data_IF_228264846006
#
_entry.id   IF_228264846006
#
_cell.length_a   1.000
_cell.length_b   1.000
_cell.length_c   1.000
_cell.angle_alpha   90.00
_cell.angle_beta   90.00
_cell.angle_gamma   90.00
#
_symmetry.space_group_name_H-M   'P 1'
#
loop_
_entity.id
_entity.type
_entity.pdbx_description
1 polymer ?
#
# COMPACT_ATOMS: atom_id res chain seq x y z
N UNK A 1 15.82 -18.81 6.38
CA UNK A 1 14.29 -18.49 6.26
C UNK A 1 14.28 -18.13 4.77
N UNK A 2 13.23 -18.16 3.96
CA UNK A 2 12.71 -18.07 2.76
C UNK A 2 13.16 -16.77 2.38
N UNK A 3 14.42 -16.93 1.40
CA UNK A 3 14.89 -15.60 0.87
C UNK A 3 13.80 -14.79 0.43
N UNK A 4 12.94 -15.28 0.02
CA UNK A 4 11.69 -13.85 -0.66
C UNK A 4 10.93 -13.30 0.84
N UNK A 5 10.52 -14.32 1.36
CA UNK A 5 9.88 -14.06 3.19
C UNK A 5 10.83 -12.71 3.62
N UNK A 6 12.54 -13.08 3.67
CA UNK A 6 13.17 -12.13 4.07
C UNK A 6 13.36 -10.92 3.13
N UNK A 7 13.26 -10.48 2.27
CA UNK A 7 13.12 -9.93 1.55
C UNK A 7 11.80 -8.73 1.74
N UNK A 8 10.54 -9.68 0.94
CA UNK A 8 9.36 -8.97 1.96
C UNK A 8 9.23 -7.98 3.43
N UNK A 9 9.92 -8.48 4.34
CA UNK A 9 10.03 -8.42 5.72
C UNK A 9 10.98 -6.98 5.72
N UNK A 10 11.77 -7.14 5.37
CA UNK A 10 12.88 -6.68 4.81
C UNK A 10 12.16 -5.27 3.98
N UNK A 11 11.50 -5.08 3.09
CA UNK A 11 10.61 -4.27 2.66
C UNK A 11 9.78 -3.51 3.51
N UNK A 12 8.86 -3.67 4.74
CA UNK A 12 8.43 -3.34 4.81
C UNK A 12 9.36 -2.15 6.35
N UNK A 13 10.09 -2.96 6.40
CA UNK A 13 11.44 -2.07 7.53
C UNK A 13 12.36 -0.83 6.76
N UNK A 14 12.11 -1.40 5.43
CA UNK A 14 12.87 0.01 4.77
C UNK A 14 11.69 0.84 4.46
N UNK A 15 10.87 0.74 3.70
CA UNK A 15 9.31 1.34 4.42
C UNK A 15 9.21 2.34 5.30
N UNK A 16 9.19 1.91 6.23
CA UNK A 16 9.17 2.62 7.79
C UNK A 16 10.53 3.15 8.32
N UNK A 17 11.68 3.00 7.84
CA UNK A 17 12.90 4.02 8.04
C UNK A 17 12.78 5.03 6.83
N UNK A 18 12.25 4.62 5.73
CA UNK A 18 11.97 5.80 4.67
C UNK A 18 11.36 6.91 5.43
N UNK A 19 9.63 6.58 6.38
CA UNK A 19 9.21 7.22 6.63
C UNK A 19 9.67 8.02 8.24
N UNK A 20 10.42 7.60 8.75
CA UNK A 20 11.17 8.19 9.80
C UNK A 20 12.33 8.96 9.31
N UNK A 21 13.14 8.68 8.41
CA UNK A 21 13.80 9.40 7.79
C UNK A 21 13.07 11.01 7.22
N UNK A 22 11.99 10.68 6.62
CA UNK A 22 11.61 11.94 6.27
C UNK A 22 10.67 12.88 7.17
N UNK A 23 10.36 12.29 8.33
CA UNK A 23 10.07 12.97 10.11
C UNK A 23 11.38 13.67 10.17
N UNK A 24 12.37 12.88 10.52
CA UNK A 24 13.22 13.48 11.17
C UNK A 24 14.17 14.63 10.56
N UNK A 25 14.79 14.49 8.97
CA UNK A 25 14.84 15.63 8.22
C UNK A 25 13.67 17.05 8.11
N UNK A 26 12.93 17.14 8.76
CA UNK A 26 12.03 18.07 8.53
C UNK A 26 12.51 19.37 8.85
N UNK A 27 12.74 20.45 8.02
CA UNK A 27 13.18 21.80 8.76
C UNK A 27 12.81 22.15 9.86
N UNK A 28 13.86 22.89 10.56
CA UNK A 28 13.04 23.49 11.51
C UNK A 28 14.42 24.99 11.63
N UNK A 29 13.34 26.15 12.35
CA UNK A 29 13.88 27.59 12.37
C UNK A 29 15.17 27.82 13.20
N UNK A 30 14.97 27.11 14.52
CA UNK A 30 16.26 26.79 15.38
C UNK A 30 17.44 26.52 14.86
N UNK A 31 17.55 25.99 13.59
CA UNK A 31 19.07 25.27 13.31
C UNK A 31 19.65 25.91 11.66
N UNK A 32 19.01 27.21 11.79
CA UNK A 32 19.22 28.01 10.22
C UNK A 32 20.23 29.54 10.50
N UNK A 33 21.56 29.60 11.35
CA UNK A 33 22.04 30.27 10.65
C UNK A 33 22.84 29.38 9.40
N UNK A 34 23.55 30.57 8.16
CA UNK A 34 23.77 30.12 7.15
C UNK A 34 24.70 29.18 7.45
N UNK A 35 25.70 29.39 8.06
CA UNK A 35 26.53 27.80 8.49
C UNK A 35 25.39 25.96 8.99
N UNK A 36 24.39 26.72 9.45
CA UNK A 36 23.55 25.26 9.76
C UNK A 36 22.60 25.16 9.00
N UNK A 37 22.55 26.49 7.63
CA UNK A 37 21.47 25.75 6.64
C UNK A 37 22.03 25.12 5.21
N UNK A 38 23.51 25.01 4.96
CA UNK A 38 24.31 24.78 4.53
C UNK A 38 24.70 23.17 4.78
N UNK A 39 24.88 23.07 5.96
CA UNK A 39 24.83 21.61 7.13
C UNK A 39 23.53 20.88 6.72
N UNK A 40 22.24 21.48 6.96
CA UNK A 40 21.27 20.93 6.53
C UNK A 40 21.02 20.53 5.44
N UNK A 41 21.06 21.17 4.14
CA UNK A 41 20.85 20.81 2.95
C UNK A 41 22.12 19.77 2.90
N UNK A 42 23.25 19.83 3.42
CA UNK A 42 24.61 18.97 2.84
C UNK A 42 23.94 17.19 3.55
N UNK A 43 23.36 17.09 4.89
CA UNK A 43 22.58 16.43 5.13
C UNK A 43 21.26 15.48 4.82
N UNK A 44 20.53 16.46 4.32
CA UNK A 44 19.34 16.28 3.71
C UNK A 44 19.62 15.53 2.39
N UNK A 45 20.57 15.63 1.45
CA UNK A 45 21.23 15.08 -0.16
C UNK A 45 22.05 13.75 0.38
N UNK A 46 22.53 13.79 1.52
CA UNK A 46 23.43 12.27 1.99
C UNK A 46 21.78 11.26 2.15
N UNK A 47 20.89 11.85 3.28
CA UNK A 47 19.45 11.04 3.64
C UNK A 47 18.55 10.58 2.08
N UNK A 48 18.71 11.29 1.03
CA UNK A 48 18.16 11.10 0.15
C UNK A 48 18.65 10.29 -0.43
N UNK A 49 20.41 10.58 -0.74
CA UNK A 49 21.22 9.10 -1.58
C UNK A 49 20.38 8.10 -0.85
N UNK A 50 20.41 7.85 0.58
CA UNK A 50 20.23 6.76 1.19
C UNK A 50 19.21 6.03 0.85
N UNK A 51 18.15 7.08 0.28
CA UNK A 51 16.72 6.62 0.41
C UNK A 51 16.34 5.79 -1.07
N UNK A 52 17.13 6.61 -2.07
CA UNK A 52 17.20 6.50 -3.29
C UNK A 52 17.91 4.73 -3.75
N UNK A 53 19.06 4.55 -3.15
CA UNK A 53 19.49 3.23 -2.66
C UNK A 53 18.37 2.17 -2.29
N UNK A 54 17.60 2.88 -1.15
CA UNK A 54 16.49 1.82 -0.65
C UNK A 54 15.17 1.43 -1.98
N UNK A 55 15.12 2.59 -2.76
CA UNK A 55 14.18 2.16 -3.94
C UNK A 55 14.79 1.18 -4.78
N UNK A 56 16.37 1.57 -5.04
CA UNK A 56 16.92 0.57 -5.94
C UNK A 56 16.77 -1.08 -5.29
N UNK A 57 17.21 -1.21 -4.67
CA UNK A 57 17.24 -2.58 -3.86
C UNK A 57 15.78 -3.09 -3.79
N UNK A 58 14.80 -2.27 -3.77
CA UNK A 58 13.30 -2.55 -3.96
C UNK A 58 13.55 -3.13 -5.75
N UNK A 59 13.64 -2.08 -6.33
CA UNK A 59 13.84 -2.34 -8.09
C UNK A 59 14.43 -3.83 -8.38
N UNK A 60 15.00 -4.01 -8.15
CA UNK A 60 16.61 -5.09 -7.89
C UNK A 60 15.82 -6.56 -7.00
N UNK A 61 15.01 -6.64 -6.53
CA UNK A 61 14.77 -7.48 -5.28
C UNK A 61 13.65 -8.32 -5.98
N UNK A 62 12.47 -7.19 -6.83
CA UNK A 62 11.53 -7.75 -7.06
C UNK A 62 11.33 -7.23 -8.45
N UNK A 63 12.42 -7.98 -9.13
CA UNK A 63 12.59 -7.43 -10.60
C UNK A 63 11.49 -6.85 -11.41
N UNK A 64 11.68 -5.68 -11.03
CA UNK A 64 10.88 -4.24 -11.57
C UNK A 64 11.50 -3.92 -12.66
N UNK A 65 11.16 -2.99 -13.48
CA UNK A 65 10.98 -2.71 -14.68
C UNK A 65 12.92 -1.67 -14.43
N UNK A 66 13.64 -2.27 -15.52
CA UNK A 66 14.99 -1.55 -14.82
C UNK A 66 15.02 0.05 -15.16
N UNK A 67 13.99 0.44 -16.16
CA UNK A 67 14.16 1.72 -16.78
C UNK A 67 13.55 2.85 -15.07
N UNK A 68 12.78 2.49 -14.49
CA UNK A 68 12.47 2.68 -13.12
C UNK A 68 13.41 3.23 -12.20
N UNK A 69 14.79 3.13 -12.68
CA UNK A 69 15.98 3.30 -12.24
C UNK A 69 15.89 4.91 -12.38
N UNK A 70 16.09 5.21 -13.98
CA UNK A 70 16.42 6.28 -14.53
C UNK A 70 15.37 7.53 -14.07
N UNK A 71 13.99 7.13 -14.28
CA UNK A 71 13.18 7.52 -13.81
C UNK A 71 13.03 8.43 -12.50
N UNK A 72 13.50 7.51 -11.32
CA UNK A 72 13.82 8.34 -10.17
C UNK A 72 15.36 8.87 -10.15
N UNK A 73 15.91 8.47 -10.58
CA UNK A 73 17.56 9.44 -10.87
C UNK A 73 16.86 10.64 -11.41
N UNK A 74 16.23 10.69 -12.15
CA UNK A 74 15.90 12.23 -12.48
C UNK A 74 15.30 13.19 -11.44
N UNK A 75 14.49 12.39 -10.96
CA UNK A 75 14.00 12.90 -9.56
C UNK A 75 14.46 13.39 -8.47
N UNK A 76 15.67 12.62 -8.14
CA UNK A 76 16.80 12.92 -7.17
C UNK A 76 17.34 14.03 -7.89
N UNK A 77 17.80 14.28 -9.09
CA UNK A 77 18.92 15.05 -9.52
C UNK A 77 18.25 16.00 -9.36
N UNK A 78 16.75 16.43 -9.76
CA UNK A 78 15.80 17.69 -10.05
C UNK A 78 15.96 18.07 -7.88
N UNK A 79 16.05 17.10 -7.07
CA UNK A 79 15.83 17.39 -5.78
C UNK A 79 16.93 18.29 -5.29
N UNK A 80 17.91 17.46 -5.70
CA UNK A 80 19.80 18.36 -5.30
C UNK A 80 19.84 19.38 -5.91
N UNK A 81 19.43 19.46 -7.25
CA UNK A 81 19.78 20.54 -7.55
C UNK A 81 18.82 21.95 -7.32
N UNK A 82 17.36 21.64 -7.09
CA UNK A 82 16.44 22.78 -6.10
C UNK A 82 16.82 23.11 -4.67
N UNK A 83 17.73 21.94 -4.01
CA UNK A 83 18.03 22.40 -2.76
C UNK A 83 19.54 23.21 -2.82
N UNK A 84 20.70 22.38 -3.31
CA UNK A 84 21.52 23.41 -3.94
C UNK A 84 21.16 25.13 -4.01
N UNK A 85 20.60 25.05 -5.12
CA UNK A 85 19.87 26.51 -5.51
C UNK A 85 18.69 27.26 -4.48
N UNK A 86 18.56 26.85 -3.40
CA UNK A 86 17.90 27.43 -2.43
C UNK A 86 18.35 28.97 -2.30
N UNK A 87 19.41 29.10 -1.80
CA UNK A 87 19.97 30.07 -1.18
C UNK A 87 20.36 29.61 0.09
N UNK A 88 20.38 28.72 0.66
CA UNK A 88 20.18 28.28 2.05
C UNK A 88 19.38 29.17 2.77
N UNK A 89 18.27 29.72 2.59
CA UNK A 89 16.95 30.35 2.98
C UNK A 89 15.70 29.41 3.50
N UNK A 90 15.17 29.34 4.71
CA UNK A 90 14.62 28.77 5.59
C UNK A 90 13.08 28.32 4.72
N UNK A 91 12.49 29.20 4.30
CA UNK A 91 11.02 29.49 3.71
C UNK A 91 10.97 28.68 2.44
N UNK A 92 12.41 28.95 1.54
CA UNK A 92 12.64 28.64 0.41
C UNK A 92 12.73 26.67 0.40
N UNK A 93 13.76 26.09 1.52
CA UNK A 93 14.24 25.11 2.15
C UNK A 93 12.34 23.74 2.57
N UNK A 94 12.39 24.83 3.41
CA UNK A 94 10.67 24.08 3.75
C UNK A 94 9.85 24.13 2.32
N UNK A 95 9.47 25.10 1.83
CA UNK A 95 9.12 25.20 0.20
C UNK A 95 9.56 23.90 -0.37
N UNK A 96 10.57 23.33 -0.71
CA UNK A 96 11.25 22.30 -1.60
C UNK A 96 11.36 21.56 -1.06
N UNK A 97 11.12 20.90 0.65
CA UNK A 97 10.94 20.00 0.99
C UNK A 97 9.54 18.93 0.94
N UNK A 98 8.53 20.29 1.27
CA UNK A 98 7.34 20.23 0.70
C UNK A 98 7.02 19.21 -0.90
N UNK A 99 7.20 19.90 -1.60
CA UNK A 99 6.93 19.88 -3.39
C UNK A 99 8.24 18.40 -3.58
N UNK A 100 9.26 18.13 -2.79
CA UNK A 100 10.49 17.00 -3.16
C UNK A 100 10.01 16.05 -2.67
N UNK A 101 9.75 15.79 -1.05
CA UNK A 101 9.37 14.78 0.04
C UNK A 101 8.43 14.24 0.21
N UNK A 102 7.27 15.58 0.95
CA UNK A 102 6.16 15.12 1.56
C UNK A 102 5.00 15.38 0.82
N UNK A 103 4.82 16.18 0.11
CA UNK A 103 3.17 16.38 -0.56
C UNK A 103 2.97 15.24 -1.57
N UNK A 104 1.75 14.29 -1.60
CA UNK A 104 1.71 13.58 -2.31
C UNK A 104 0.55 14.29 -4.07
N UNK A 105 1.46 13.83 -4.56
CA UNK A 105 0.67 14.82 -6.15
C UNK A 105 -0.64 14.21 -6.33
N UNK A 106 -1.56 15.41 -6.35
CA UNK A 106 -3.09 15.54 -6.76
C UNK A 106 -2.92 14.06 -7.97
N UNK A 107 -4.38 12.85 -7.78
CA UNK A 107 -4.73 12.42 -8.44
C UNK A 107 -3.57 10.68 -8.43
N UNK A 108 -1.87 10.83 -8.02
CA UNK A 108 -1.37 10.03 -8.32
C UNK A 108 -2.17 8.68 -7.10
N UNK A 109 -2.85 8.78 -6.05
CA UNK A 109 -3.71 7.89 -5.56
C UNK A 109 -4.36 6.96 -6.19
N UNK A 110 -5.19 7.48 -6.71
CA UNK A 110 -6.14 7.17 -8.05
C UNK A 110 -5.35 6.15 -8.96
N UNK A 111 -4.54 6.76 -9.65
CA UNK A 111 -3.57 5.69 -10.79
C UNK A 111 -2.89 4.90 -10.56
N UNK A 112 -2.26 4.49 -9.21
CA UNK A 112 -1.73 3.37 -8.51
C UNK A 112 -2.91 2.26 -8.22
N UNK A 113 -4.22 2.78 -7.83
CA UNK A 113 -5.33 2.18 -7.34
C UNK A 113 -5.75 1.74 -9.09
N UNK A 114 -5.92 2.42 -9.84
CA UNK A 114 -6.42 1.79 -11.41
C UNK A 114 -5.50 0.77 -11.88
N UNK A 115 -3.91 0.86 -11.67
CA UNK A 115 -3.13 0.78 -12.45
C UNK A 115 -2.22 -0.82 -12.03
N UNK A 116 -2.13 -0.70 -10.43
CA UNK A 116 -1.75 -1.73 -9.68
C UNK A 116 -2.83 -2.95 -8.89
N UNK A 117 -3.90 -2.65 -8.79
CA UNK A 117 -4.71 -3.27 -7.61
C UNK A 117 -4.38 -5.24 -8.31
N UNK A 118 -5.00 -6.26 -7.01
CA UNK A 118 -4.56 -7.38 -7.53
C UNK A 118 -5.29 -8.09 -8.33
N UNK A 119 -4.79 -8.88 -9.19
CA UNK A 119 -5.08 -9.95 -9.84
C UNK A 119 -5.33 -9.44 -11.02
N UNK A 120 -4.82 -8.20 -11.31
CA UNK A 120 -4.73 -7.26 -12.26
C UNK A 120 -3.99 -8.16 -13.78
N UNK A 121 -4.19 -8.58 -15.02
CA UNK A 121 -2.92 -9.05 -15.95
C UNK A 121 -2.17 -7.81 -16.82
N UNK A 122 -3.36 -6.45 -16.72
CA UNK A 122 -2.47 -5.65 -17.26
C UNK A 122 -1.88 -4.30 -16.67
N UNK A 123 -0.77 -4.94 -15.63
CA UNK A 123 0.00 -3.63 -14.78
C UNK A 123 0.04 -2.82 -15.42
N UNK A 124 0.24 -1.47 -14.72
CA UNK A 124 0.94 -0.08 -15.75
C UNK A 124 1.65 0.50 -14.84
N UNK A 125 2.96 -0.57 -14.05
CA UNK A 125 4.05 -0.32 -13.39
C UNK A 125 4.91 1.25 -14.02
N UNK A 126 5.27 0.96 -14.79
CA UNK A 126 6.52 2.33 -15.31
C UNK A 126 5.23 3.93 -15.43
N UNK A 127 4.13 3.19 -16.10
CA UNK A 127 3.04 4.67 -16.05
C UNK A 127 2.92 5.10 -14.72
N UNK A 128 3.04 4.58 -14.35
CA UNK A 128 2.67 4.79 -12.80
C UNK A 128 3.62 5.24 -12.05
N UNK A 129 4.95 5.40 -11.78
CA UNK A 129 6.42 5.97 -12.01
C UNK A 129 6.70 6.65 -12.35
N UNK A 130 6.34 6.88 -13.28
CA UNK A 130 6.61 8.13 -14.05
C UNK A 130 5.43 9.31 -13.71
N UNK A 131 4.55 9.13 -12.97
CA UNK A 131 3.38 10.12 -12.44
C UNK A 131 4.58 10.43 -10.93
N UNK A 132 4.80 9.59 -9.82
CA UNK A 132 5.33 10.48 -8.97
C UNK A 132 6.67 11.04 -9.00
N UNK A 133 6.66 12.23 -8.43
CA UNK A 133 7.29 13.54 -8.19
C UNK A 133 8.06 14.00 -6.96
N UNK A 134 7.51 13.01 -5.91
CA UNK A 134 7.92 13.15 -4.24
C UNK A 134 8.93 12.04 -4.06
N UNK A 135 9.16 12.10 -2.69
CA UNK A 135 9.70 10.75 -1.95
C UNK A 135 8.38 9.67 -1.68
N UNK A 136 7.47 10.39 -1.03
CA UNK A 136 6.16 10.23 -0.93
C UNK A 136 5.42 9.05 -1.68
N UNK A 137 5.34 10.15 -2.85
CA UNK A 137 4.50 9.63 -4.34
C UNK A 137 5.47 8.00 -4.74
N UNK A 138 6.87 8.04 -4.54
CA UNK A 138 7.34 6.70 -4.88
C UNK A 138 7.38 5.86 -3.91
N UNK A 139 7.49 6.04 -2.57
CA UNK A 139 6.69 5.29 -1.27
C UNK A 139 5.62 4.44 -1.35
N UNK A 140 4.81 5.18 -1.89
CA UNK A 140 2.87 4.61 -2.18
C UNK A 140 3.01 3.65 -2.91
N UNK A 141 3.90 4.41 -4.35
CA UNK A 141 4.07 3.49 -5.31
C UNK A 141 4.43 1.91 -5.03
N UNK A 142 5.60 2.34 -4.61
CA UNK A 142 6.40 0.99 -4.12
C UNK A 142 5.12 0.05 -3.32
N UNK A 143 4.71 0.92 -1.92
CA UNK A 143 3.71 0.30 -1.00
C UNK A 143 2.74 -0.50 -2.32
N UNK A 144 1.89 0.46 -2.43
CA UNK A 144 0.67 -0.25 -3.81
C UNK A 144 1.28 -1.47 -4.90
N UNK A 145 2.61 -1.40 -5.10
CA UNK A 145 3.25 -2.33 -5.89
C UNK A 145 2.87 -3.65 -5.53
N UNK A 146 3.72 -3.54 -4.20
CA UNK A 146 4.44 -5.02 -3.38
C UNK A 146 2.94 -5.61 -2.99
N UNK A 147 2.26 -4.89 -1.83
CA UNK A 147 1.14 -5.54 -1.62
C UNK A 147 -0.15 -5.87 -1.98
N UNK A 148 -0.23 -5.24 -2.98
CA UNK A 148 -1.19 -5.35 -4.35
C UNK A 148 -0.75 -6.76 -5.22
N UNK A 149 0.59 -7.44 -5.51
CA UNK A 149 0.53 -8.09 -5.81
C UNK A 149 0.65 -9.96 -5.96
N UNK A 150 -0.30 -11.09 -6.15
CA UNK A 150 -0.54 -12.02 -5.74
C UNK A 150 1.07 -12.85 -6.29
N UNK A 151 1.51 -12.67 -7.20
CA UNK A 151 2.87 -13.50 -7.27
C UNK A 151 3.28 -13.00 -6.43
N UNK A 152 3.99 -12.25 -5.25
CA UNK A 152 5.12 -11.78 -4.36
C UNK A 152 4.02 -13.02 -3.47
N UNK A 153 2.84 -12.82 -3.04
CA UNK A 153 2.34 -13.92 -2.13
C UNK A 153 2.55 -15.31 -2.53
N UNK A 154 2.19 -15.45 -3.76
CA UNK A 154 2.45 -17.02 -4.21
C UNK A 154 3.92 -17.52 -3.81
N UNK A 155 5.01 -16.70 -3.76
CA UNK A 155 6.65 -16.79 -4.13
C UNK A 155 7.07 -16.97 -2.48
N UNK A 156 6.00 -17.29 -1.77
CA UNK A 156 5.96 -17.07 -0.03
C UNK A 156 6.32 -18.79 -0.03
N UNK A 157 6.59 -18.92 1.54
CA UNK A 157 6.36 -20.72 1.90
C UNK A 157 4.97 -20.19 2.09
N UNK A 158 4.25 -21.43 1.43
CA UNK A 158 3.07 -22.33 1.86
C UNK A 158 2.79 -22.74 3.83
N UNK A 159 2.36 -22.46 4.30
CA UNK A 159 2.13 -23.09 5.47
C UNK A 159 0.62 -23.56 5.60
N UNK A 160 -0.16 -23.49 5.32
CA UNK A 160 -1.24 -24.16 5.64
C UNK A 160 -2.35 -23.72 3.95
N UNK A 161 -2.97 -25.09 3.64
CA UNK A 161 -4.24 -24.45 2.43
C UNK A 161 -5.81 -25.41 3.04
N UNK A 162 -7.19 -24.75 2.62
CA UNK A 162 -7.95 -25.45 1.91
C UNK A 162 -8.94 -24.73 0.81
N UNK A 163 -10.05 -25.36 1.03
CA UNK A 163 -10.07 -24.90 -0.38
C UNK A 163 -11.81 -24.44 0.11
N UNK A 164 -12.53 -23.86 -0.66
CA UNK A 164 -13.95 -23.30 -0.04
C UNK A 164 -15.31 -23.85 -0.91
N UNK A 165 -16.06 -23.64 -0.77
CA UNK A 165 -17.63 -24.45 -1.23
C UNK A 165 -17.31 -24.42 -3.09
N UNK A 166 -16.43 -23.49 -3.46
CA UNK A 166 -16.59 -23.18 -5.17
C UNK A 166 -15.47 -23.64 -5.54
N UNK A 167 -14.22 -24.53 -4.63
CA UNK A 167 -13.37 -25.05 -5.17
C UNK A 167 -12.36 -24.44 -5.49
N UNK A 168 -12.08 -22.83 -4.47
CA UNK A 168 -11.64 -22.11 -4.68
C UNK A 168 -10.52 -22.07 -3.71
N UNK A 169 -9.05 -22.03 -3.63
CA UNK A 169 -7.98 -22.01 -2.37
C UNK A 169 -7.59 -20.99 -1.55
N UNK A 170 -8.03 -21.27 -0.20
CA UNK A 170 -7.80 -20.29 0.75
C UNK A 170 -6.44 -20.80 1.48
N UNK A 171 -5.30 -19.97 1.28
CA UNK A 171 -4.05 -20.54 1.31
C UNK A 171 -3.56 -19.17 2.30
N UNK A 172 -2.67 -20.07 3.44
CA UNK A 172 -1.83 -19.06 4.21
C UNK A 172 -0.14 -19.77 4.22
N UNK A 173 0.39 -18.08 4.10
CA UNK A 173 1.95 -17.88 3.82
C UNK A 173 2.32 -17.46 4.38
N UNK A 174 3.53 -17.61 4.29
CA UNK A 174 4.88 -16.40 5.05
C UNK A 174 5.23 -17.71 6.13
N UNK A 175 4.93 -17.02 7.45
CA UNK A 175 5.75 -17.27 8.89
C UNK A 175 4.52 -17.33 9.75
N UNK A 176 4.20 -18.96 10.41
CA UNK A 176 3.14 -18.95 11.01
C UNK A 176 2.65 -17.93 12.45
N UNK A 177 1.83 -17.40 12.79
CA UNK A 177 1.81 -16.25 14.42
C UNK A 177 -0.14 -16.85 15.04
N UNK A 178 -0.11 -16.74 15.98
CA UNK A 178 -0.90 -16.92 16.64
C UNK A 178 -2.28 -16.36 15.61
N UNK A 179 -2.31 -15.63 15.37
CA UNK A 179 -3.29 -14.04 14.53
C UNK A 179 -3.64 -15.00 13.42
N UNK A 180 -2.87 -15.19 12.38
CA UNK A 180 -3.07 -15.63 11.07
C UNK A 180 -3.23 -16.89 10.93
N UNK A 181 -3.28 -17.77 12.29
CA UNK A 181 -3.89 -19.35 12.12
C UNK A 181 -5.51 -19.05 12.62
N UNK A 182 -5.29 -18.25 13.92
CA UNK A 182 -6.56 -17.83 14.09
C UNK A 182 -7.62 -17.79 13.04
N UNK A 183 -7.30 -16.76 12.01
CA UNK A 183 -7.78 -15.74 10.85
C UNK A 183 -8.08 -17.13 10.28
N UNK A 184 -6.90 -17.36 9.39
CA UNK A 184 -6.66 -18.73 8.64
C UNK A 184 -7.87 -20.28 9.55
N UNK A 185 -7.72 -20.35 10.38
CA UNK A 185 -8.58 -21.38 10.66
C UNK A 185 -10.16 -21.15 10.52
N UNK A 186 -10.60 -20.19 11.13
CA UNK A 186 -12.09 -19.19 11.62
C UNK A 186 -12.46 -19.08 9.76
N UNK A 187 -12.17 -18.59 8.95
CA UNK A 187 -11.84 -18.30 7.76
C UNK A 187 -13.26 -18.98 7.32
N UNK A 188 -14.30 -18.77 7.04
CA UNK A 188 -15.54 -19.25 6.46
C UNK A 188 -15.10 -20.14 5.04
N UNK A 189 -15.35 -21.79 5.18
CA UNK A 189 -15.02 -21.89 3.41
C UNK A 189 -16.53 -21.83 2.92
N UNK A 190 -17.86 -21.09 3.65
CA UNK A 190 -18.82 -20.87 2.83
C UNK A 190 -19.10 -19.88 2.40
N UNK A 191 -18.01 -18.53 2.72
CA UNK A 191 -17.90 -17.72 2.46
C UNK A 191 -18.30 -17.36 1.12
N UNK A 192 -19.00 -16.42 -0.38
CA UNK A 192 -18.93 -16.13 -1.85
C UNK A 192 -17.79 -15.50 -2.19
N UNK A 193 -16.29 -16.14 -1.47
CA UNK A 193 -15.30 -15.43 -2.12
C UNK A 193 -14.50 -16.50 -3.65
N UNK A 194 -13.90 -15.47 -4.22
CA UNK A 194 -12.80 -16.86 -4.64
C UNK A 194 -11.51 -17.24 -4.50
N UNK A 195 -10.24 -17.38 -4.91
CA UNK A 195 -9.35 -17.57 -4.56
C UNK A 195 -8.43 -16.36 -3.30
N UNK A 196 -7.91 -16.97 -2.04
CA UNK A 196 -8.28 -16.07 -0.57
C UNK A 196 -6.25 -16.43 -0.54
N UNK A 197 -5.89 -15.13 -0.40
CA UNK A 197 -4.36 -15.48 -0.62
C UNK A 197 -4.01 -14.74 1.53
N UNK A 198 -3.48 -15.16 2.50
CA UNK A 198 -3.29 -14.48 3.69
C UNK A 198 -1.61 -15.22 3.98
N UNK A 199 -1.21 -13.82 3.84
CA UNK A 199 0.57 -13.72 4.32
C UNK A 199 0.85 -13.37 5.59
N UNK A 200 1.82 -13.56 6.35
CA UNK A 200 1.23 -13.69 7.59
C UNK A 200 3.04 -13.53 8.32
N UNK A 201 3.08 -12.81 9.15
CA UNK A 201 5.20 -11.99 9.41
C UNK A 201 4.74 -11.89 10.87
N UNK A 202 5.96 -11.09 11.54
CA UNK A 202 5.54 -11.08 12.73
C UNK A 202 4.60 -10.10 13.29
N UNK A 203 5.38 -8.58 12.87
CA UNK A 203 4.09 -7.67 13.25
C UNK A 203 2.65 -7.07 11.78
N UNK A 204 3.22 -7.90 11.17
CA UNK A 204 1.98 -7.33 10.15
C UNK A 204 1.36 -9.07 9.30
N UNK A 205 -0.25 -8.38 9.07
CA UNK A 205 -0.53 -9.59 8.05
C UNK A 205 -1.33 -8.70 6.82
N UNK A 206 -1.03 -9.27 5.64
CA UNK A 206 -1.75 -8.94 4.45
C UNK A 206 -2.80 -9.94 4.09
N UNK A 207 -4.04 -9.31 3.44
CA UNK A 207 -4.99 -10.42 2.30
C UNK A 207 -5.24 -9.95 1.24
N UNK A 208 -5.16 -10.85 0.27
CA UNK A 208 -5.64 -10.75 -0.95
C UNK A 208 -6.91 -11.49 -0.83
N UNK A 209 -8.08 -10.76 -1.30
CA UNK A 209 -9.91 -11.53 -1.63
C UNK A 209 -9.97 -11.42 -3.09
N UNK A 210 -9.99 -12.94 -3.49
CA UNK A 210 -10.72 -12.50 -4.62
C UNK A 210 -12.43 -12.44 -5.00
N UNK A 211 -13.00 -11.70 -6.04
CA UNK A 211 -14.18 -11.64 -6.35
C UNK A 211 -15.01 -10.73 -5.24
N UNK A 212 -14.91 -10.48 -4.19
CA UNK A 212 -14.70 -9.55 -3.56
C UNK A 212 -14.44 -8.16 -3.60
N UNK A 213 -14.94 -6.69 -3.93
CA UNK A 213 -14.45 -5.66 -4.65
C UNK A 213 -13.57 -5.86 -5.49
N UNK A 214 -13.72 -6.85 -6.28
CA UNK A 214 -12.86 -7.21 -7.43
C UNK A 214 -11.68 -8.40 -7.43
N UNK A 215 -11.03 -7.69 -6.29
CA UNK A 215 -10.09 -7.88 -5.58
C UNK A 215 -9.34 -7.44 -4.53
N UNK A 216 -10.73 -7.55 -3.50
CA UNK A 216 -10.16 -6.65 -1.67
C UNK A 216 -8.81 -7.32 -1.65
N UNK A 217 -7.93 -6.14 -1.31
CA UNK A 217 -6.99 -6.28 -0.44
C UNK A 217 -6.73 -5.20 1.12
N UNK A 218 -6.10 -6.00 1.68
CA UNK A 218 -6.04 -5.87 3.34
C UNK A 218 -4.53 -5.80 3.82
N UNK A 219 -4.29 -4.40 4.46
CA UNK A 219 -2.96 -4.38 5.11
C UNK A 219 -3.02 -4.45 6.49
N UNK A 220 -2.47 -4.95 7.70
CA UNK A 220 -2.92 -5.08 9.14
C UNK A 220 -1.23 -5.06 9.89
N UNK A 221 -1.08 -3.96 10.18
CA UNK A 221 -0.03 -4.00 11.31
C UNK A 221 -0.35 -3.66 13.01
N UNK A 222 0.54 -4.97 13.44
CA UNK A 222 0.04 -5.20 14.87
C UNK A 222 0.75 -4.17 15.70
N UNK A 223 0.36 -3.09 16.28
CA UNK A 223 0.54 -2.40 16.88
C UNK A 223 0.05 -2.30 18.71
N UNK A 224 0.77 -2.87 19.45
CA UNK A 224 1.02 -3.35 20.56
C UNK A 224 -0.93 -4.40 20.80
N UNK A 225 -1.89 -4.26 21.36
CA UNK A 225 -3.11 -4.60 21.92
C UNK A 225 -3.94 -4.57 20.73
N UNK A 226 -3.51 -3.48 19.69
CA UNK A 226 -4.42 -2.94 19.00
C UNK A 226 -3.91 -3.27 17.36
N UNK A 227 -4.94 -3.83 16.68
CA UNK A 227 -4.35 -4.15 15.25
C UNK A 227 -5.00 -2.75 14.28
N UNK A 228 -4.55 -1.74 13.28
CA UNK A 228 -4.19 -1.42 12.66
C UNK A 228 -4.49 -1.65 11.16
N UNK A 229 -5.99 -1.58 10.51
CA UNK A 229 -6.32 -2.40 9.16
C UNK A 229 -6.79 -0.99 8.37
N UNK A 230 -5.69 -1.16 7.34
CA UNK A 230 -5.90 -0.39 6.02
C UNK A 230 -6.55 -1.41 5.03
N UNK A 231 -7.39 -0.96 3.95
CA UNK A 231 -7.76 -2.10 2.95
C UNK A 231 -7.58 -0.88 1.96
N UNK A 232 -8.35 -1.64 0.70
CA UNK A 232 -8.45 -1.33 -0.92
C UNK A 232 -9.45 -2.17 -1.40
N UNK A 233 -10.38 -1.59 -1.51
CA UNK A 233 -11.43 -2.10 -3.01
C UNK A 233 -11.38 -1.65 -4.37
N UNK A 234 -11.23 -2.57 -4.86
CA UNK A 234 -11.12 -1.60 -7.05
C UNK A 234 -12.10 -1.71 -7.28
N UNK A 235 -12.83 -2.01 -7.24
CA UNK A 235 -14.42 -2.27 -7.67
C UNK A 235 -15.24 -1.79 -6.75
N UNK A 236 -16.18 -0.72 -6.81
CA UNK A 236 -17.32 -0.28 -5.96
C UNK A 236 -18.87 -0.66 -6.64
N UNK A 237 -18.83 -2.50 -6.48
CA UNK A 237 -19.88 -3.15 -7.53
C UNK A 237 -20.93 -2.03 -6.47
N UNK A 238 -21.45 -1.89 -5.52
CA UNK A 238 -22.33 -1.71 -4.89
C UNK A 238 -21.87 -0.44 -4.25
N UNK A 239 -22.38 1.12 -4.53
CA UNK A 239 -21.73 2.24 -3.67
C UNK A 239 -21.94 2.58 -2.10
N UNK A 240 -23.69 2.10 -2.24
CA UNK A 240 -24.23 1.85 -0.86
C UNK A 240 -23.47 1.17 0.30
N UNK A 241 -23.17 0.08 -0.26
CA UNK A 241 -22.71 -0.95 0.71
C UNK A 241 -21.30 -0.60 0.41
N UNK A 242 -20.76 0.02 -0.38
CA UNK A 242 -18.91 0.59 0.06
C UNK A 242 -18.79 1.73 1.23
N UNK A 243 -20.18 2.21 1.06
CA UNK A 243 -20.06 3.96 1.66
C UNK A 243 -20.71 3.10 3.19
N UNK A 244 -21.06 1.82 3.83
CA UNK A 244 -21.54 1.58 4.67
C UNK A 244 -19.86 0.76 5.27
N UNK A 245 -18.86 0.39 4.78
CA UNK A 245 -17.77 0.05 4.93
C UNK A 245 -16.97 0.74 6.15
N UNK A 246 -16.43 -0.06 7.04
CA UNK A 246 -15.76 0.79 8.72
C UNK A 246 -14.73 1.42 8.16
N UNK A 247 -14.83 2.27 8.12
CA UNK A 247 -13.28 3.57 7.98
C UNK A 247 -13.23 3.56 6.58
N UNK A 248 -13.83 3.61 5.70
CA UNK A 248 -14.49 3.96 3.93
C UNK A 248 -13.99 5.51 3.75
N UNK A 249 -13.58 5.74 3.02
CA UNK A 249 -13.49 6.89 1.93
C UNK A 249 -14.75 7.00 1.43
N UNK A 250 -15.69 7.64 2.04
CA UNK A 250 -17.12 7.64 1.51
C UNK A 250 -16.81 8.19 -0.34
N UNK A 251 -17.44 7.21 -1.13
CA UNK A 251 -17.77 7.72 -2.91
C UNK A 251 -18.90 8.51 -3.25
N UNK A 252 -18.65 9.28 -3.88
CA UNK A 252 -19.81 10.49 -4.54
C UNK A 252 -21.02 9.91 -5.25
N UNK A 253 -22.37 9.58 -4.58
CA UNK A 253 -23.22 8.72 -5.60
C UNK A 253 -23.57 8.97 -7.30
N UNK A 254 -22.88 10.72 -7.16
CA UNK A 254 -23.12 11.30 -8.43
C UNK A 254 -22.02 11.15 -9.42
N UNK A 255 -20.66 11.05 -8.98
CA UNK A 255 -19.69 10.95 -9.49
C UNK A 255 -19.22 9.49 -9.62
N UNK A 256 -19.49 8.47 -8.72
CA UNK A 256 -18.54 7.36 -8.93
C UNK A 256 -19.80 6.10 -9.68
N UNK A 257 -18.74 5.83 -10.00
CA UNK A 257 -19.50 4.40 -10.44
C UNK A 257 -18.94 2.98 -10.25
N UNK A 258 -19.09 2.01 -10.57
CA UNK A 258 -18.61 0.28 -10.25
C UNK A 258 -17.60 0.14 -10.08
N UNK A 259 -16.79 0.71 -11.32
CA UNK A 259 -15.31 0.96 -11.80
C UNK A 259 -14.60 1.76 -10.51
N UNK A 260 -15.49 2.61 -9.70
CA UNK A 260 -14.64 3.51 -8.83
C UNK A 260 -14.01 2.98 -7.73
N UNK A 261 -12.82 2.66 -7.77
CA UNK A 261 -12.08 2.56 -6.09
C UNK A 261 -12.67 3.26 -5.30
N UNK A 262 -12.04 2.50 -3.97
CA UNK A 262 -11.85 3.04 -2.94
C UNK A 262 -11.03 2.50 -2.09
N UNK A 263 -10.73 3.45 -0.62
CA UNK A 263 -9.66 2.48 0.46
C UNK A 263 -10.54 3.20 1.90
N UNK A 264 -10.23 2.20 2.80
CA UNK A 264 -10.62 2.60 3.95
C UNK A 264 -9.57 1.81 5.26
N UNK A 265 -9.39 2.70 6.23
CA UNK A 265 -8.79 2.41 7.72
C UNK A 265 -9.27 2.33 8.95
N UNK A 266 -9.46 1.65 9.60
CA UNK A 266 -9.95 1.22 11.00
C UNK A 266 -8.94 0.53 11.60
N UNK A 267 -8.89 0.92 13.25
CA UNK A 267 -8.44 0.21 13.90
C UNK A 267 -9.55 -0.92 14.94
N UNK A 268 -9.11 -2.26 15.34
CA UNK A 268 -9.39 -3.37 16.26
C UNK A 268 -8.56 -3.74 16.92
N UNK A 269 -9.25 -4.35 18.09
CA UNK A 269 -8.38 -4.88 18.88
C UNK A 269 -7.94 -6.40 18.45
N UNK A 270 -6.81 -6.82 19.19
CA UNK A 270 -6.17 -8.00 18.68
C UNK A 270 -6.89 -9.09 19.05
N UNK A 271 -7.73 -9.20 20.34
CA UNK A 271 -9.02 -10.28 20.55
C UNK A 271 -9.97 -10.30 19.80
N UNK A 272 -10.37 -9.23 19.04
CA UNK A 272 -11.48 -8.76 18.07
C UNK A 272 -11.27 -9.27 16.46
N UNK A 273 -9.82 -9.01 16.37
CA UNK A 273 -9.61 -9.14 15.06
C UNK A 273 -9.87 -10.07 13.53
N UNK A 274 -10.55 -11.55 14.40
CA UNK A 274 -10.21 -12.02 12.91
C UNK A 274 -11.89 -11.88 13.28
N UNK A 275 -13.33 -11.79 13.83
CA UNK A 275 -14.05 -11.89 13.93
C UNK A 275 -14.16 -10.70 12.93
N UNK A 276 -13.39 -9.67 12.81
CA UNK A 276 -14.13 -8.01 12.72
C UNK A 276 -14.06 -8.00 11.26
N UNK A 277 -12.33 -8.58 11.06
CA UNK A 277 -12.18 -9.09 9.50
C UNK A 277 -13.01 -9.97 8.52
N UNK A 278 -13.10 -10.66 9.33
CA UNK A 278 -14.39 -12.16 8.64
C UNK A 278 -16.04 -11.02 8.27
N UNK A 279 -16.35 -10.42 9.47
CA UNK A 279 -17.59 -9.88 9.06
C UNK A 279 -17.16 -8.69 8.03
N UNK A 280 -16.33 -7.56 8.29
CA UNK A 280 -16.01 -6.73 7.72
C UNK A 280 -15.71 -7.42 5.71
N UNK A 281 -14.91 -8.25 5.41
CA UNK A 281 -14.57 -9.39 4.17
C UNK A 281 -16.47 -9.40 3.54
N UNK A 282 -17.24 -10.38 4.39
CA UNK A 282 -18.41 -10.19 4.43
C UNK A 282 -19.90 -8.91 3.64
N UNK A 283 -19.18 -7.93 4.13
CA UNK A 283 -19.98 -6.77 3.81
C UNK A 283 -19.18 -6.29 2.75
N UNK A 284 -18.10 -6.46 2.20
CA UNK A 284 -17.65 -6.02 0.99
C UNK A 284 -18.47 -6.11 -0.15
N UNK A 285 -18.70 -5.84 -1.18
CA UNK A 285 -20.00 -5.91 -2.46
C UNK A 285 -19.04 -7.11 -2.89
N UNK A 286 -19.67 -7.90 -3.78
CA UNK A 286 -19.17 -8.62 -5.01
C UNK A 286 -19.43 -7.97 -6.65
N UNK A 287 -19.05 -8.81 -7.39
CA UNK A 287 -19.66 -8.14 -8.81
C UNK A 287 -20.79 -8.43 -9.00
N UNK A 288 -21.07 -9.26 -8.39
CA UNK A 288 -22.91 -10.00 -8.18
C UNK A 288 -23.51 -8.93 -8.37
N UNK A 289 -23.50 -7.95 -6.77
CA UNK A 289 -24.27 -7.24 -6.53
C UNK A 289 -24.17 -6.09 -7.55
N UNK A 290 -23.31 -5.88 -8.55
CA UNK A 290 -23.55 -4.84 -9.51
C UNK A 290 -24.69 -5.03 -10.47
N UNK A 291 -25.43 -6.36 -10.88
CA UNK A 291 -26.75 -6.67 -11.75
C UNK A 291 -27.84 -6.75 -10.42
N UNK A 292 -27.88 -6.36 -9.36
CA UNK A 292 -29.00 -6.45 -8.22
C UNK A 292 -29.44 -4.51 -9.11
N UNK A 293 -29.07 -3.44 -9.01
CA UNK A 293 -30.06 -2.07 -9.76
C UNK A 293 -30.30 -2.23 -11.35
N UNK A 294 -29.79 -2.88 -11.70
CA UNK A 294 -30.34 -2.87 -13.08
C UNK A 294 -32.04 -3.53 -13.16
N UNK A 295 -32.53 -4.07 -12.28
CA UNK A 295 -33.80 -4.91 -11.88
C UNK A 295 -34.95 -3.64 -11.66
N UNK A 296 -33.99 -2.44 -11.42
CA UNK A 296 -35.38 -1.12 -10.80
C UNK A 296 -35.40 -0.72 -11.56
N UNK A 297 -35.38 -0.52 -12.80
CA UNK A 297 -35.17 0.61 -14.27
C UNK A 297 -36.38 -0.30 -15.36
N UNK A 298 -38.08 -1.07 -14.72
CA UNK A 298 -38.95 -1.47 -15.52
C UNK A 298 -39.75 -1.32 -15.08
#
# INVERSE_FOLDING_TARGET
>A
MNENYENLDKFFKIDLKIKDLILKNRPNEKTYDTSGAIKYVDNLIKELDTIKAYFFWVIDTYNMSPYLKDVINNSFDEYDEKLLNSNYDYDRLTRIYEECILKMTSGLEEKLQNDLFGFNVNRKEVESFEKCKTINDYLHAFHFYIVNNEKIFHSMPVIDRKINKDDEPIILFGKENDLSRDLFNKYPVELDTGEVDILSFDDHLLMMVRDVGHALSIDSTIENDNIRVSYFVPKSCNIEKVNKLKGVTKLDPLTSDMFSPTNGEFICKKEDFTNEIIDFISNVPTDADSYSKSSFMY
#
